data_IF_919982194131
#
_entry.id   IF_919982194131
#
_cell.length_a   1.000
_cell.length_b   1.000
_cell.length_c   1.000
_cell.angle_alpha   90.00
_cell.angle_beta   90.00
_cell.angle_gamma   90.00
#
_symmetry.space_group_name_H-M   'P 1'
#
loop_
_entity.id
_entity.type
_entity.pdbx_description
1 polymer ?
#
# COMPACT_ATOMS: atom_id res chain seq x y z
N UNK A 1 -7.10 -9.33 -1.64
CA UNK A 1 -7.44 -10.56 -1.63
C UNK A 1 -7.74 -11.86 -2.24
N UNK A 2 -8.72 -11.40 -3.64
CA UNK A 2 -9.06 -12.26 -4.82
C UNK A 2 -8.03 -12.66 -5.34
N UNK A 3 -6.99 -11.03 -5.86
CA UNK A 3 -5.63 -11.72 -6.23
C UNK A 3 -4.73 -12.92 -5.77
N UNK A 4 -4.38 -12.52 -4.28
CA UNK A 4 -3.65 -13.18 -3.28
C UNK A 4 -4.30 -14.70 -3.72
N UNK A 5 -5.38 -14.80 -3.58
CA UNK A 5 -6.44 -16.48 -3.48
C UNK A 5 -6.45 -16.93 -4.45
N UNK A 6 -7.04 -16.20 -5.64
CA UNK A 6 -6.10 -16.72 -7.78
C UNK A 6 -4.74 -17.54 -7.79
N UNK A 7 -3.89 -16.73 -6.99
CA UNK A 7 -2.16 -17.49 -7.46
C UNK A 7 -2.07 -18.16 -6.26
N UNK A 8 -2.38 -18.38 -5.17
CA UNK A 8 -2.01 -19.42 -4.03
C UNK A 8 -3.84 -19.47 -2.93
N UNK A 9 -4.38 -20.30 -3.32
CA UNK A 9 -5.45 -20.72 -2.82
C UNK A 9 -5.91 -21.03 -1.27
N UNK A 10 -4.27 -21.68 -0.68
CA UNK A 10 -4.28 -21.71 0.75
C UNK A 10 -3.87 -20.55 1.23
N UNK A 11 -3.94 -19.14 1.16
CA UNK A 11 -2.91 -18.10 1.36
C UNK A 11 -3.06 -18.15 2.72
N UNK A 12 -2.75 -17.90 4.24
CA UNK A 12 -3.36 -17.26 5.11
C UNK A 12 -2.81 -16.16 5.47
N UNK A 13 -2.18 -15.55 4.92
CA UNK A 13 -1.97 -14.11 5.29
C UNK A 13 -1.51 -13.71 4.03
N UNK A 14 -1.46 -12.47 4.22
CA UNK A 14 -1.63 -11.09 3.33
C UNK A 14 -0.68 -10.05 3.22
N UNK A 15 0.70 -9.51 3.33
CA UNK A 15 1.02 -8.36 3.30
C UNK A 15 1.21 -7.15 2.26
N UNK A 16 0.52 -6.27 2.12
CA UNK A 16 0.20 -5.38 1.66
C UNK A 16 1.26 -3.95 1.90
N UNK A 17 2.23 -3.65 0.87
CA UNK A 17 3.63 -2.24 1.71
C UNK A 17 2.66 -1.59 0.19
N UNK A 18 2.56 -0.48 0.41
CA UNK A 18 2.24 0.51 -0.79
C UNK A 18 3.20 1.81 -0.29
N UNK A 19 2.76 2.68 -1.51
CA UNK A 19 3.92 3.78 -1.20
C UNK A 19 3.13 4.77 0.34
N UNK A 20 2.22 4.51 0.91
CA UNK A 20 2.21 5.62 1.86
C UNK A 20 1.21 4.60 2.84
N UNK A 21 0.94 3.38 2.46
CA UNK A 21 -0.09 2.81 3.51
C UNK A 21 0.63 1.06 4.00
N UNK A 22 0.12 0.24 4.70
CA UNK A 22 0.32 -0.89 5.38
C UNK A 22 -0.79 -1.34 5.43
N UNK A 23 -1.22 -3.00 4.68
CA UNK A 23 -2.25 -3.69 5.10
C UNK A 23 -1.95 -5.04 5.26
N UNK A 24 -2.47 -5.97 6.65
CA UNK A 24 -2.14 -6.98 7.10
C UNK A 24 -3.54 -7.69 6.95
N UNK A 25 -3.82 -8.91 6.07
CA UNK A 25 -4.68 -9.34 6.05
C UNK A 25 -4.81 -10.90 6.70
N UNK A 26 -5.08 -11.32 7.71
CA UNK A 26 -5.48 -12.61 7.96
C UNK A 26 -6.53 -13.45 7.57
N UNK A 27 -6.23 -14.39 7.04
CA UNK A 27 -7.09 -15.64 5.83
C UNK A 27 -7.29 -16.60 6.79
N UNK A 28 -8.48 -16.97 7.57
CA UNK A 28 -8.81 -18.36 7.99
C UNK A 28 -10.15 -18.97 7.14
N UNK A 29 -9.99 -20.24 6.60
CA UNK A 29 -10.85 -20.66 5.91
C UNK A 29 -11.46 -20.35 4.59
N UNK A 30 -10.57 -19.48 3.96
CA UNK A 30 -10.52 -19.22 2.79
C UNK A 30 -11.34 -17.77 2.55
N UNK A 31 -11.32 -17.08 4.08
CA UNK A 31 -11.89 -16.04 4.39
C UNK A 31 -11.21 -15.09 4.90
N UNK A 32 -11.55 -13.62 4.67
CA UNK A 32 -10.92 -12.68 5.67
C UNK A 32 -11.33 -12.85 7.11
N UNK A 33 -10.08 -13.16 8.15
CA UNK A 33 -10.61 -13.51 9.40
C UNK A 33 -10.38 -11.53 10.32
N UNK A 34 -8.97 -11.52 9.50
CA UNK A 34 -8.67 -10.23 10.48
C UNK A 34 -8.04 -9.23 9.26
N UNK A 35 -8.29 -7.75 9.78
CA UNK A 35 -7.91 -6.74 8.81
C UNK A 35 -6.75 -5.79 9.55
N UNK A 36 -5.43 -5.69 9.88
CA UNK A 36 -4.96 -4.43 9.96
C UNK A 36 -3.93 -3.30 9.49
N UNK A 37 -4.75 -2.24 9.78
CA UNK A 37 -4.34 -1.17 8.46
C UNK A 37 -3.35 -0.24 8.97
N UNK A 38 -2.28 0.35 8.68
CA UNK A 38 -1.53 1.65 8.72
C UNK A 38 -1.74 2.58 7.96
N UNK A 39 -2.80 3.43 8.11
CA UNK A 39 -3.25 4.68 7.12
C UNK A 39 -2.13 5.89 7.29
N UNK A 40 -1.84 6.08 8.94
CA UNK A 40 -1.61 7.22 9.85
C UNK A 40 -0.54 7.66 9.54
N UNK A 41 0.57 6.63 9.19
CA UNK A 41 2.32 6.98 8.92
C UNK A 41 2.75 6.24 7.50
N UNK A 42 3.39 7.00 7.29
CA UNK A 42 4.22 6.77 5.63
C UNK A 42 5.57 5.81 6.20
N UNK A 43 5.74 5.71 8.02
CA UNK A 43 7.12 5.52 8.21
C UNK A 43 6.92 3.98 8.54
N UNK A 44 7.20 3.18 7.39
CA UNK A 44 7.18 1.78 7.18
C UNK A 44 6.94 1.48 5.76
N UNK A 45 6.54 2.52 4.82
CA UNK A 45 6.31 2.85 3.20
C UNK A 45 7.01 2.54 2.56
N UNK A 46 6.76 2.29 1.04
CA UNK A 46 7.66 2.72 0.46
C UNK A 46 8.29 3.85 -0.43
N UNK A 47 7.48 5.15 -0.19
CA UNK A 47 7.48 6.34 -0.61
C UNK A 47 8.71 6.69 1.20
N UNK A 48 9.09 6.47 2.10
CA UNK A 48 10.04 6.68 3.12
C UNK A 48 11.14 6.21 2.08
N UNK A 49 11.41 4.75 2.02
CA UNK A 49 12.82 4.30 1.41
C UNK A 49 13.04 5.35 -0.07
N UNK A 50 12.57 5.85 -0.72
CA UNK A 50 12.55 6.53 -1.98
C UNK A 50 12.79 7.83 -1.62
N UNK A 51 12.47 8.69 -0.44
CA UNK A 51 13.21 9.51 0.27
C UNK A 51 14.26 9.47 0.53
N UNK A 52 14.29 8.24 1.07
CA UNK A 52 16.09 8.41 1.58
C UNK A 52 17.15 8.01 0.35
N UNK A 53 16.94 7.23 -0.52
CA UNK A 53 17.36 6.99 -2.02
C UNK A 53 17.71 7.96 -2.62
N UNK A 54 16.63 8.92 -2.68
CA UNK A 54 17.30 10.23 -3.24
C UNK A 54 17.58 11.29 -2.45
N UNK A 55 17.94 11.06 -1.28
CA UNK A 55 18.59 11.94 -0.35
C UNK A 55 20.17 11.62 -0.09
N UNK A 56 20.36 10.33 -0.68
CA UNK A 56 21.54 9.63 -0.52
C UNK A 56 21.96 9.75 -2.11
N UNK A 57 21.66 10.07 -2.90
CA UNK A 57 21.46 10.26 -5.00
C UNK A 57 21.56 9.41 -5.71
N UNK A 58 20.89 8.46 -5.50
CA UNK A 58 20.47 7.09 -5.91
C UNK A 58 19.04 6.93 -6.04
N UNK A 59 18.54 6.14 -7.31
CA UNK A 59 17.35 5.93 -7.56
C UNK A 59 16.98 4.84 -6.72
N UNK A 60 15.42 4.84 -5.89
CA UNK A 60 14.78 3.18 -5.52
C UNK A 60 15.46 2.15 -5.85
N UNK A 61 15.98 2.07 -6.77
CA UNK A 61 15.69 0.59 -7.98
C UNK A 61 17.15 0.43 -7.35
N UNK A 62 18.13 1.30 -7.48
CA UNK A 62 19.89 1.19 -7.29
C UNK A 62 20.16 1.23 -5.71
N UNK A 63 19.20 1.92 -4.77
CA UNK A 63 19.12 2.01 -3.43
C UNK A 63 18.83 0.41 -3.22
N UNK A 64 17.93 -0.32 -3.27
CA UNK A 64 17.32 -1.63 -3.52
C UNK A 64 18.48 -2.17 -3.73
N UNK A 65 18.99 -2.44 -4.73
CA UNK A 65 20.16 -3.52 -5.56
C UNK A 65 21.72 -3.33 -4.08
N UNK A 66 21.99 -1.88 -4.09
CA UNK A 66 23.43 -2.18 -3.46
C UNK A 66 22.89 -3.06 -1.92
N UNK A 67 21.60 -2.17 -1.37
CA UNK A 67 21.58 -2.89 0.32
C UNK A 67 20.98 -4.44 0.34
N UNK A 68 21.06 -5.15 -0.81
CA UNK A 68 21.31 -7.14 -0.86
C UNK A 68 22.74 -7.14 -0.71
N UNK A 69 23.58 -6.55 -0.65
CA UNK A 69 24.82 -6.69 -0.73
C UNK A 69 25.76 -6.02 0.69
N UNK A 70 24.82 -5.47 1.50
CA UNK A 70 25.20 -5.02 3.01
C UNK A 70 25.89 -6.19 3.51
N UNK A 71 27.11 -6.19 4.52
CA UNK A 71 27.35 -6.74 4.89
C UNK A 71 27.08 -6.62 6.69
N UNK A 72 27.19 -5.24 6.93
CA UNK A 72 26.75 -4.76 8.20
C UNK A 72 25.72 -4.15 8.08
N UNK A 73 24.51 -4.80 7.75
CA UNK A 73 23.26 -3.34 8.40
C UNK A 73 23.03 -2.60 9.21
N UNK A 74 23.23 -1.79 8.98
CA UNK A 74 22.81 -0.59 10.20
C UNK A 74 21.29 -1.15 11.16
N UNK A 75 21.20 -1.13 12.61
CA UNK A 75 20.11 -1.06 13.00
C UNK A 75 19.60 0.56 13.83
N UNK A 76 18.46 0.54 12.49
CA UNK A 76 17.74 1.79 12.92
C UNK A 76 16.33 1.34 13.50
N UNK A 77 16.17 0.53 13.92
CA UNK A 77 14.98 0.32 15.23
C UNK A 77 13.61 -0.10 13.85
N UNK A 78 12.83 0.27 14.60
CA UNK A 78 11.07 0.26 13.92
C UNK A 78 10.42 1.25 14.38
N UNK A 79 11.28 2.89 14.99
CA UNK A 79 10.93 4.03 15.11
C UNK A 79 9.86 5.07 14.13
N UNK A 80 9.41 6.25 14.20
CA UNK A 80 8.73 7.01 13.42
C UNK A 80 10.16 7.94 12.43
N UNK A 81 9.62 8.00 11.16
CA UNK A 81 10.40 8.26 10.00
C UNK A 81 11.10 9.69 10.52
N UNK A 82 10.37 10.58 11.42
CA UNK A 82 11.63 11.85 12.23
C UNK A 82 12.43 11.56 12.81
N UNK A 83 12.56 10.53 13.62
CA UNK A 83 13.45 10.08 14.40
C UNK A 83 14.93 9.10 13.36
N UNK A 84 14.03 8.62 12.43
CA UNK A 84 15.03 7.80 11.50
C UNK A 84 15.88 8.69 10.90
N UNK A 85 15.42 9.91 10.29
CA UNK A 85 16.41 10.93 10.00
C UNK A 85 17.65 11.11 10.77
N UNK A 86 17.61 10.99 11.93
CA UNK A 86 18.33 11.13 12.83
C UNK A 86 19.66 10.02 12.92
N UNK A 87 19.03 8.87 13.14
CA UNK A 87 19.64 7.43 13.01
C UNK A 87 20.62 7.36 11.40
N UNK A 88 20.10 7.97 10.59
CA UNK A 88 20.18 7.43 9.12
C UNK A 88 21.46 8.67 9.66
N UNK A 89 21.49 9.99 9.59
CA UNK A 89 22.83 10.92 9.98
C UNK A 89 23.92 10.48 10.80
N UNK A 90 23.43 10.12 11.61
CA UNK A 90 24.23 9.39 13.02
C UNK A 90 25.19 8.35 11.93
N UNK A 91 24.54 6.98 11.53
CA UNK A 91 25.48 5.92 10.88
C UNK A 91 25.97 6.71 9.60
N UNK A 92 25.80 7.46 9.19
CA UNK A 92 26.32 7.87 8.33
C UNK A 92 28.14 8.82 8.96
N UNK A 93 27.88 9.59 10.12
CA UNK A 93 29.13 9.88 10.94
C UNK A 93 30.11 8.98 11.19
N UNK A 94 29.60 7.75 11.70
CA UNK A 94 29.92 6.49 12.26
C UNK A 94 30.29 5.53 11.16
N UNK A 95 30.52 6.22 9.80
CA UNK A 95 31.00 5.46 8.56
C UNK A 95 30.36 4.37 7.62
N UNK A 96 28.97 4.49 8.31
CA UNK A 96 28.20 3.35 7.75
C UNK A 96 27.81 3.40 6.16
N UNK A 97 28.09 2.14 5.19
CA UNK A 97 27.95 2.15 3.67
C UNK A 97 26.92 2.22 3.84
N UNK A 98 26.44 2.63 2.39
CA UNK A 98 24.91 3.50 1.72
C UNK A 98 24.36 2.03 1.75
N UNK A 99 25.43 1.04 1.40
CA UNK A 99 24.72 -0.28 1.22
C UNK A 99 23.89 -0.80 2.64
N UNK A 100 24.93 -0.62 3.42
CA UNK A 100 24.39 -0.63 5.33
C UNK A 100 23.07 -0.01 5.78
N UNK A 101 22.72 0.99 5.35
CA UNK A 101 21.91 1.99 5.25
C UNK A 101 20.36 1.91 4.71
N UNK A 102 20.77 1.05 3.16
CA UNK A 102 19.66 0.43 2.50
C UNK A 102 19.26 -0.50 3.12
N UNK A 103 20.04 -1.58 3.66
CA UNK A 103 19.62 -2.45 4.22
C UNK A 103 18.94 -2.42 5.49
N UNK A 104 19.24 -1.51 6.05
CA UNK A 104 18.73 -0.98 7.57
C UNK A 104 17.07 -0.40 7.74
N UNK A 105 17.51 0.50 6.37
CA UNK A 105 16.15 0.90 6.57
C UNK A 105 15.11 0.05 5.88
N UNK A 106 15.95 -1.15 5.14
CA UNK A 106 14.85 -2.23 4.82
C UNK A 106 14.16 -2.98 5.70
N UNK A 107 15.06 -3.50 6.61
CA UNK A 107 14.46 -4.22 7.82
C UNK A 107 14.02 -3.53 8.83
N UNK A 108 14.03 -2.35 9.03
CA UNK A 108 13.16 -1.07 9.96
C UNK A 108 11.97 -1.33 9.24
N UNK A 109 11.72 -1.08 7.86
CA UNK A 109 10.04 -1.23 7.49
C UNK A 109 9.49 -2.80 7.77
N UNK A 110 10.17 -3.65 7.50
CA UNK A 110 10.14 -4.93 7.91
C UNK A 110 9.64 -4.76 9.53
N UNK A 111 10.59 -4.42 10.24
CA UNK A 111 10.06 -4.51 11.69
C UNK A 111 8.66 -3.66 12.25
N UNK A 112 8.92 -2.57 11.38
CA UNK A 112 7.71 -1.65 11.64
C UNK A 112 6.35 -2.07 11.17
N UNK A 113 6.03 -2.93 9.85
CA UNK A 113 4.85 -3.79 9.49
C UNK A 113 4.47 -4.90 10.66
N UNK A 114 5.18 -5.94 11.00
CA UNK A 114 5.55 -7.23 11.79
C UNK A 114 4.72 -6.27 13.28
N UNK A 115 5.84 -5.73 13.76
CA UNK A 115 5.75 -5.46 15.23
C UNK A 115 4.65 -3.84 15.85
N UNK A 116 4.66 -3.33 15.09
CA UNK A 116 3.95 -2.08 15.18
C UNK A 116 2.36 -1.65 14.76
N UNK A 117 2.13 -3.02 13.43
CA UNK A 117 0.76 -3.39 12.65
C UNK A 117 0.39 -4.01 13.15
N UNK A 118 0.85 -5.09 12.90
CA UNK A 118 0.31 -6.73 13.15
C UNK A 118 0.51 -6.74 14.70
N UNK A 119 1.33 -6.71 15.57
CA UNK A 119 1.76 -7.33 16.95
C UNK A 119 1.51 -9.00 17.06
N UNK A 120 2.35 -9.25 15.83
CA UNK A 120 1.40 -11.23 16.10
C UNK A 120 2.51 -11.46 17.60
N UNK A 121 1.71 -12.13 18.33
CA UNK A 121 2.21 -13.04 19.40
C UNK A 121 3.21 -13.87 19.44
N UNK A 122 3.44 -14.68 18.48
CA UNK A 122 4.27 -15.57 17.44
C UNK A 122 4.66 -15.13 15.64
N UNK A 123 6.03 -15.71 16.17
CA UNK A 123 5.89 -15.98 13.71
C UNK A 123 4.81 -16.65 13.49
N UNK A 124 4.65 -18.12 14.08
CA UNK A 124 3.70 -18.92 13.59
C UNK A 124 2.21 -18.09 13.87
N UNK A 125 1.83 -17.87 14.38
CA UNK A 125 0.49 -16.51 13.70
C UNK A 125 0.07 -16.34 12.52
N UNK A 126 1.10 -16.27 11.49
CA UNK A 126 1.01 -15.94 10.68
C UNK A 126 0.79 -16.71 9.79
N UNK A 127 0.86 -18.02 9.83
CA UNK A 127 -0.10 -19.19 8.92
C UNK A 127 1.91 -19.70 8.38
N UNK A 128 2.11 -20.51 7.07
CA UNK A 128 3.14 -20.62 6.80
C UNK A 128 2.77 -20.51 4.53
N UNK A 129 1.37 -20.19 4.57
CA UNK A 129 1.24 -19.65 3.09
C UNK A 129 0.61 -18.10 3.00
N UNK A 130 1.97 -17.42 3.17
CA UNK A 130 2.25 -15.98 2.70
C UNK A 130 2.53 -15.69 1.76
N UNK A 131 1.52 -14.78 1.18
CA UNK A 131 1.44 -13.59 -0.15
C UNK A 131 2.29 -12.23 0.63
N UNK A 132 3.12 -11.73 -0.33
CA UNK A 132 3.06 -10.47 0.06
C UNK A 132 3.47 -9.54 -1.65
N UNK A 133 3.06 -8.41 -1.61
CA UNK A 133 2.10 -7.71 -2.44
C UNK A 133 2.36 -5.78 -1.66
N UNK A 134 2.29 -5.14 -2.93
CA UNK A 134 2.41 -4.13 -3.13
C UNK A 134 3.65 -3.45 -3.49
N UNK A 135 3.62 -2.24 -3.78
CA UNK A 135 5.03 -2.03 -4.75
C UNK A 135 6.16 -1.84 -4.09
N UNK A 136 6.32 -1.52 -2.68
CA UNK A 136 7.25 -1.76 -1.43
C UNK A 136 7.79 -3.06 -2.12
N UNK A 137 7.65 -4.15 -2.64
CA UNK A 137 8.02 -5.52 -2.01
C UNK A 137 8.65 -5.66 -3.64
N UNK A 138 8.46 -4.59 -4.45
CA UNK A 138 9.57 -4.63 -5.81
C UNK A 138 10.74 -4.87 -5.65
N UNK A 139 11.09 -4.09 -4.18
CA UNK A 139 12.61 -3.69 -3.34
C UNK A 139 12.77 -5.23 -3.46
N UNK A 140 13.52 -5.72 -3.67
CA UNK A 140 14.32 -7.04 -3.07
C UNK A 140 15.05 -7.49 -1.98
N UNK A 141 15.49 -5.84 -1.17
CA UNK A 141 15.99 -5.90 0.40
C UNK A 141 14.79 -6.25 0.75
N UNK A 142 13.72 -5.59 0.89
CA UNK A 142 12.42 -5.17 1.19
C UNK A 142 11.94 -6.88 1.29
N UNK A 143 12.08 -7.58 0.41
CA UNK A 143 11.39 -9.17 0.53
C UNK A 143 12.38 -9.48 1.37
N UNK A 144 13.88 -9.56 1.05
CA UNK A 144 14.71 -10.34 1.67
C UNK A 144 14.70 -10.27 3.49
N UNK A 145 14.45 -8.86 3.66
CA UNK A 145 14.82 -8.36 5.01
C UNK A 145 13.34 -9.35 5.52
N UNK A 146 11.93 -9.67 4.72
CA UNK A 146 10.71 -9.79 5.03
C UNK A 146 10.94 -11.41 5.51
N UNK A 147 11.32 -12.32 5.00
CA UNK A 147 11.92 -13.51 4.69
C UNK A 147 12.72 -14.11 5.90
N UNK A 148 13.81 -13.31 5.83
CA UNK A 148 14.92 -13.70 7.14
C UNK A 148 14.52 -13.25 8.35
N UNK A 149 13.40 -11.78 8.55
CA UNK A 149 12.64 -11.96 9.85
C UNK A 149 11.84 -12.70 10.64
N UNK A 150 11.32 -13.85 9.44
CA UNK A 150 10.02 -14.63 9.33
C UNK A 150 10.78 -15.73 9.68
N UNK A 151 12.15 -15.97 9.38
CA UNK A 151 12.14 -17.28 8.78
C UNK A 151 11.73 -18.24 7.91
N UNK A 152 10.74 -17.51 6.81
CA UNK A 152 10.26 -18.08 6.10
C UNK A 152 10.63 -17.53 4.45
N UNK A 153 10.35 -18.68 3.69
CA UNK A 153 9.98 -18.04 2.66
C UNK A 153 8.59 -17.32 1.58
N UNK A 154 8.41 -16.62 0.93
CA UNK A 154 6.98 -16.05 1.14
C UNK A 154 6.99 -15.86 -0.54
N UNK A 155 5.64 -15.64 -1.07
CA UNK A 155 5.29 -15.66 -1.92
C UNK A 155 5.07 -14.64 -2.83
N UNK A 156 5.93 -14.00 -3.50
CA UNK A 156 5.72 -12.52 -4.17
C UNK A 156 5.28 -12.58 -5.88
N UNK A 157 4.26 -12.41 -5.95
CA UNK A 157 3.63 -12.16 -7.36
C UNK A 157 4.69 -11.21 -8.56
N UNK A 158 5.32 -11.52 -9.88
CA UNK A 158 5.66 -10.59 -10.87
C UNK A 158 4.97 -9.51 -10.33
N UNK A 159 3.39 -9.43 -9.93
CA UNK A 159 2.52 -8.00 -10.23
C UNK A 159 2.03 -7.66 -8.85
N UNK A 160 3.35 -7.58 -8.49
CA UNK A 160 3.41 -7.37 -6.87
C UNK A 160 2.64 -6.07 -6.72
N UNK A 161 3.17 -5.30 -7.20
CA UNK A 161 2.41 -3.65 -7.34
C UNK A 161 0.88 -3.54 -8.46
N UNK A 162 0.66 -4.37 -8.40
CA UNK A 162 -0.84 -4.46 -9.33
C UNK A 162 -1.82 -5.38 -8.62
N UNK A 163 -1.20 -5.48 -7.64
CA UNK A 163 -2.41 -6.78 -7.57
C UNK A 163 -3.61 -6.81 -6.74
N UNK A 164 -3.72 -5.16 -6.37
CA UNK A 164 -5.35 -4.54 -5.89
C UNK A 164 -6.18 -4.70 -7.67
N UNK A 165 -5.44 -3.86 -8.63
CA UNK A 165 -6.23 -4.08 -9.75
C UNK A 165 -6.10 -5.01 -10.45
N UNK A 166 -5.37 -6.47 -10.34
CA UNK A 166 -5.50 -7.61 -10.77
C UNK A 166 -6.91 -8.54 -9.84
N UNK A 167 -7.20 -7.94 -8.81
CA UNK A 167 -8.06 -8.54 -7.68
C UNK A 167 -9.10 -7.54 -8.14
N UNK A 168 -9.56 -6.76 -8.59
CA UNK A 168 -10.47 -5.75 -9.03
C UNK A 168 -11.28 -6.29 -10.04
N UNK A 169 -10.47 -6.77 -11.20
CA UNK A 169 -10.58 -7.51 -11.93
C UNK A 169 -11.20 -8.88 -12.57
N UNK A 170 -10.67 -9.67 -11.36
CA UNK A 170 -11.16 -10.33 -11.19
C UNK A 170 -12.74 -10.89 -10.38
N UNK A 171 -12.51 -10.14 -9.55
CA UNK A 171 -14.24 -9.40 -8.41
C UNK A 171 -15.10 -8.83 -10.02
N UNK A 172 -14.31 -7.87 -10.50
CA UNK A 172 -15.49 -7.54 -11.57
C UNK A 172 -15.60 -8.32 -12.79
N UNK A 173 -15.06 -9.76 -13.33
CA UNK A 173 -15.46 -10.87 -14.01
C UNK A 173 -16.36 -11.14 -13.35
N UNK A 174 -16.15 -11.56 -11.97
CA UNK A 174 -17.18 -12.52 -11.15
C UNK A 174 -18.71 -11.98 -11.09
N UNK A 175 -18.56 -10.99 -10.58
CA UNK A 175 -19.75 -10.42 -10.39
C UNK A 175 -20.46 -10.33 -11.96
N UNK A 176 -19.77 -9.40 -13.07
CA UNK A 176 -20.33 -9.73 -14.43
C UNK A 176 -20.94 -10.97 -15.06
N UNK A 177 -20.59 -12.62 -14.24
CA UNK A 177 -21.24 -13.88 -14.36
C UNK A 177 -22.23 -13.90 -14.41
N UNK A 178 -21.93 -13.54 -12.39
CA UNK A 178 -23.12 -13.31 -12.00
C UNK A 178 -24.86 -12.65 -11.88
N UNK A 179 -24.40 -11.49 -12.27
CA UNK A 179 -25.52 -10.60 -12.80
C UNK A 179 -24.96 -9.83 -14.00
N UNK A 180 -25.25 -10.56 -14.80
CA UNK A 180 -24.98 -9.89 -16.60
C UNK A 180 -25.93 -9.01 -16.88
N UNK A 181 -24.97 -7.36 -16.78
CA UNK A 181 -25.54 -6.48 -17.10
C UNK A 181 -25.35 -5.69 -17.82
N UNK A 182 -25.65 -5.40 -18.94
CA UNK A 182 -24.79 -4.33 -19.74
C UNK A 182 -23.81 -2.74 -19.11
N UNK A 183 -22.76 -2.90 -19.69
CA UNK A 183 -21.54 -2.17 -19.03
C UNK A 183 -22.86 -0.54 -19.05
N UNK A 184 -22.54 0.34 -17.68
CA UNK A 184 -22.72 1.44 -17.50
C UNK A 184 -21.82 2.57 -18.41
N UNK A 185 -20.18 2.23 -18.57
CA UNK A 185 -19.32 2.57 -19.21
C UNK A 185 -19.85 3.83 -20.13
N UNK A 186 -19.59 5.49 -20.60
CA UNK A 186 -19.42 5.38 -21.58
C UNK A 186 -19.09 5.42 -23.10
N UNK A 187 -19.54 4.93 -23.95
CA UNK A 187 -19.16 5.10 -25.24
C UNK A 187 -17.92 5.65 -25.65
N UNK A 188 -17.47 6.07 -26.81
CA UNK A 188 -16.46 6.55 -27.10
C UNK A 188 -17.47 8.09 -27.89
N UNK A 189 -18.23 7.37 -28.18
CA UNK A 189 -19.20 8.94 -29.01
C UNK A 189 -19.80 9.54 -27.81
N UNK A 190 -20.05 9.13 -27.27
CA UNK A 190 -20.37 9.71 -25.65
C UNK A 190 -19.48 10.63 -24.89
N UNK A 191 -18.19 9.86 -24.93
CA UNK A 191 -16.96 10.78 -24.14
C UNK A 191 -16.80 11.98 -25.37
N UNK A 192 -16.94 11.97 -26.46
CA UNK A 192 -16.76 13.44 -27.24
C UNK A 192 -17.80 14.18 -26.67
N UNK A 193 -18.74 14.16 -26.83
CA UNK A 193 -19.86 15.01 -26.78
C UNK A 193 -19.80 15.42 -24.88
N UNK A 194 -19.40 14.60 -24.25
CA UNK A 194 -19.40 14.77 -22.85
C UNK A 194 -19.26 16.09 -22.30
N UNK A 195 -19.89 16.73 -21.75
CA UNK A 195 -19.64 18.19 -20.99
C UNK A 195 -20.57 17.55 -19.44
N UNK A 196 -20.15 19.23 -18.58
CA UNK A 196 -20.53 18.83 -17.71
C UNK A 196 -20.52 20.65 -17.00
N UNK A 197 -21.34 21.15 -16.40
CA UNK A 197 -21.51 22.34 -15.64
C UNK A 197 -21.24 22.33 -14.22
N UNK A 198 -20.33 23.27 -13.56
CA UNK A 198 -19.57 23.28 -12.49
C UNK A 198 -20.48 24.15 -11.75
N UNK A 199 -20.70 24.29 -10.42
CA UNK A 199 -21.34 25.15 -9.53
C UNK A 199 -20.69 25.11 -8.31
N UNK A 200 -20.21 26.32 -7.33
CA UNK A 200 -19.93 26.08 -6.07
C UNK A 200 -20.88 26.76 -5.35
N UNK A 201 -21.58 26.41 -4.53
CA UNK A 201 -22.44 26.96 -3.60
C UNK A 201 -22.30 26.79 -1.96
N UNK A 202 -22.75 27.53 -0.97
CA UNK A 202 -22.29 27.03 0.05
C UNK A 202 -23.71 26.87 0.92
N UNK A 203 -23.74 25.29 1.48
CA UNK A 203 -24.80 24.86 2.14
C UNK A 203 -25.18 25.31 3.50
N UNK A 204 -26.63 25.56 3.62
CA UNK A 204 -27.47 26.09 4.59
C UNK A 204 -27.96 25.22 5.05
N UNK A 205 -28.00 24.01 5.55
CA UNK A 205 -28.52 22.80 6.19
C UNK A 205 -27.96 22.64 7.18
N UNK A 206 -27.04 23.52 7.93
CA UNK A 206 -26.53 22.95 9.55
C UNK A 206 -25.34 24.46 9.52
N UNK A 207 -24.35 24.31 10.65
CA UNK A 207 -23.80 25.37 11.29
C UNK A 207 -22.37 25.12 10.43
N UNK A 208 -22.20 23.76 9.81
CA UNK A 208 -20.73 23.23 9.32
C UNK A 208 -20.38 24.17 7.63
N UNK A 209 -21.91 24.73 7.35
CA UNK A 209 -21.74 25.60 5.89
C UNK A 209 -20.69 25.14 4.88
N UNK A 210 -21.41 23.64 4.73
CA UNK A 210 -19.58 22.87 3.61
C UNK A 210 -20.28 23.72 2.49
N UNK A 211 -18.84 24.58 1.96
CA UNK A 211 -18.59 24.24 0.29
C UNK A 211 -18.86 23.23 -0.42
N UNK A 212 -20.21 23.36 -1.13
CA UNK A 212 -19.92 22.03 -2.00
C UNK A 212 -19.88 22.21 -3.77
N UNK A 213 -19.53 21.85 -4.43
CA UNK A 213 -19.07 21.41 -5.70
C UNK A 213 -20.38 20.53 -6.51
N UNK A 214 -21.24 21.03 -7.20
CA UNK A 214 -22.39 20.81 -7.87
C UNK A 214 -21.62 20.65 -9.53
N UNK A 215 -22.03 19.34 -9.79
CA UNK A 215 -21.67 19.37 -10.67
C UNK A 215 -23.12 18.51 -11.64
N UNK A 216 -23.09 19.22 -12.61
CA UNK A 216 -24.87 19.08 -13.54
C UNK A 216 -24.26 17.89 -14.86
N UNK A 217 -24.70 17.14 -15.11
CA UNK A 217 -23.89 16.27 -16.42
C UNK A 217 -25.16 16.59 -17.33
N UNK A 218 -24.91 15.77 -18.58
CA UNK A 218 -25.58 16.42 -19.68
C UNK A 218 -27.11 15.45 -19.73
N UNK A 219 -27.49 14.47 -18.81
CA UNK A 219 -28.79 13.81 -18.72
C UNK A 219 -29.43 14.70 -17.67
N UNK A 220 -28.80 15.97 -16.98
CA UNK A 220 -29.41 16.89 -15.96
C UNK A 220 -29.69 16.27 -14.36
N UNK A 221 -28.95 15.03 -14.70
CA UNK A 221 -28.47 14.61 -13.45
C UNK A 221 -27.05 15.90 -12.21
N UNK A 222 -28.02 16.13 -11.27
CA UNK A 222 -26.86 16.48 -10.34
C UNK A 222 -25.79 15.81 -9.25
N UNK A 223 -24.69 15.83 -9.60
CA UNK A 223 -23.34 15.10 -8.34
C UNK A 223 -23.06 15.79 -7.03
N UNK A 224 -23.30 15.89 -6.26
CA UNK A 224 -22.70 16.88 -5.55
C UNK A 224 -21.23 16.79 -4.88
N UNK A 225 -20.59 16.94 -4.50
CA UNK A 225 -19.28 16.73 -3.57
C UNK A 225 -18.97 18.13 -2.92
N UNK A 226 -17.82 17.62 -1.61
CA UNK A 226 -17.98 18.82 -0.73
C UNK A 226 -18.29 18.69 0.62
N UNK A 227 -19.24 17.75 0.81
CA UNK A 227 -20.60 17.54 1.64
C UNK A 227 -19.52 17.13 3.18
N UNK A 228 -19.94 16.63 3.85
CA UNK A 228 -20.13 16.69 5.42
C UNK A 228 -20.87 15.32 5.69
N UNK A 229 -21.98 15.23 5.02
CA UNK A 229 -23.01 14.06 5.49
C UNK A 229 -23.67 14.16 4.14
N UNK A 230 -24.66 13.12 4.34
CA UNK A 230 -25.59 12.52 3.17
C UNK A 230 -27.16 13.47 2.86
N UNK A 231 -27.22 14.41 3.76
CA UNK A 231 -28.25 15.95 3.59
C UNK A 231 -28.25 16.44 2.06
N UNK A 232 -26.93 16.46 1.45
CA UNK A 232 -27.10 17.48 -0.02
C UNK A 232 -27.29 16.55 -1.11
#
# INVERSE_FOLDING_TARGET
FIAAKSLLPEVDFILDIGGQDIKCLKIHNGCIDNIFLNEACSSGCGSFLQTFAGILGYSAEDFAKIGLFADKPVDLGSRCTVFMNSNVKQAQKDGASVANISAGLSISIVKNALFKVMRPSRPDDLGKHIVVQGGSFLNNCVLRAFEQELNLEVVRPDIAGLMGAYGAALYAQERRKLHPQDSALLKAEQLRTFSHTVKSVTCGLCSNHCHLTVNIFADGKPYISGNRCERP
#
